data_IF_523095121367
#
_entry.id   IF_523095121367
#
_cell.length_a   1.000
_cell.length_b   1.000
_cell.length_c   1.000
_cell.angle_alpha   90.00
_cell.angle_beta   90.00
_cell.angle_gamma   90.00
#
_symmetry.space_group_name_H-M   'P 1'
#
loop_
_entity.id
_entity.type
_entity.pdbx_description
1 polymer ?
#
# COMPACT_ATOMS: atom_id res chain seq x y z
N UNK A 1 -24.12 9.56 -7.88
CA UNK A 1 -24.23 8.14 -8.48
C UNK A 1 -25.37 7.16 -7.17
N UNK A 2 -26.67 6.96 -8.34
CA UNK A 2 -27.53 5.89 -7.47
C UNK A 2 -26.68 4.41 -7.77
N UNK A 3 -27.40 3.69 -6.68
CA UNK A 3 -27.56 2.16 -6.31
C UNK A 3 -28.63 1.54 -6.41
N UNK A 4 -28.19 0.64 -7.52
CA UNK A 4 -29.36 -0.46 -7.58
C UNK A 4 -28.53 -1.35 -7.64
N UNK A 5 -29.53 -2.73 -7.09
CA UNK A 5 -29.56 -3.67 -6.29
C UNK A 5 -29.05 -4.09 -5.04
N UNK A 6 -28.97 -3.02 -4.42
CA UNK A 6 -29.10 -3.12 -2.68
C UNK A 6 -30.17 -3.37 -2.15
N UNK A 7 -29.88 -4.20 -0.97
CA UNK A 7 -31.31 -5.47 -0.46
C UNK A 7 -30.88 -5.21 0.78
N UNK A 8 -32.34 -4.60 1.24
CA UNK A 8 -32.47 -3.73 2.29
C UNK A 8 -33.87 -4.58 3.41
N UNK A 9 -34.31 -4.61 4.32
CA UNK A 9 -35.36 -4.83 5.37
C UNK A 9 -35.77 -3.40 6.10
N UNK A 10 -37.28 -3.32 5.74
CA UNK A 10 -37.97 -2.07 7.18
C UNK A 10 -38.38 -3.16 8.18
N UNK A 11 -37.15 -2.15 9.08
CA UNK A 11 -38.38 -2.61 10.49
C UNK A 11 -38.65 -1.49 11.59
N UNK A 12 -39.54 -2.27 12.34
CA UNK A 12 -40.28 -0.91 13.02
C UNK A 12 -40.15 -1.41 14.64
N UNK A 13 -39.92 0.19 15.31
CA UNK A 13 -39.71 -0.24 16.85
C UNK A 13 -41.24 -0.24 17.64
N UNK A 14 -41.01 -1.58 18.56
CA UNK A 14 -42.57 -1.76 19.27
C UNK A 14 -41.85 -0.65 20.44
N UNK A 15 -43.11 -0.82 21.63
CA UNK A 15 -43.38 -0.36 22.47
C UNK A 15 -42.23 -0.55 23.76
N UNK A 16 -41.95 -2.26 23.89
CA UNK A 16 -40.53 -2.40 24.71
C UNK A 16 -38.94 -1.88 23.98
N UNK A 17 -38.94 -1.30 23.34
CA UNK A 17 -38.14 -0.91 22.56
C UNK A 17 -37.48 -1.77 21.50
N UNK A 18 -37.99 -2.91 21.38
CA UNK A 18 -36.98 -3.99 20.35
C UNK A 18 -37.71 -3.63 18.89
N UNK A 19 -36.88 -4.17 18.07
CA UNK A 19 -37.56 -3.88 16.54
C UNK A 19 -38.03 -4.98 15.91
N UNK A 20 -38.70 -4.70 15.02
CA UNK A 20 -39.94 -6.02 14.11
C UNK A 20 -39.65 -5.86 12.51
N UNK A 21 -39.36 -6.19 12.05
CA UNK A 21 -39.35 -6.36 10.79
C UNK A 21 -41.04 -6.20 10.24
N UNK A 22 -41.14 -5.34 9.43
CA UNK A 22 -42.69 -4.89 8.89
C UNK A 22 -42.77 -6.11 7.79
N UNK A 23 -44.05 -6.84 7.91
CA UNK A 23 -44.44 -7.85 7.49
C UNK A 23 -44.27 -7.54 5.59
N UNK A 24 -43.92 -8.38 4.81
CA UNK A 24 -43.67 -7.92 3.04
C UNK A 24 -42.39 -7.04 2.96
N UNK A 25 -41.75 -6.55 4.40
CA UNK A 25 -40.49 -6.04 3.83
C UNK A 25 -39.12 -6.45 4.00
N UNK A 26 -38.98 -7.65 4.14
CA UNK A 26 -38.03 -8.56 4.54
C UNK A 26 -36.88 -8.78 3.22
N UNK A 27 -37.28 -8.55 2.31
CA UNK A 27 -36.50 -7.74 1.27
C UNK A 27 -36.86 -6.98 -0.17
N UNK A 28 -35.98 -6.07 0.31
CA UNK A 28 -36.64 -4.94 -0.25
C UNK A 28 -35.57 -4.30 -1.11
N UNK A 29 -35.81 -4.52 -2.42
CA UNK A 29 -34.04 -4.14 -3.61
C UNK A 29 -34.62 -2.60 -4.28
N UNK A 30 -33.26 -1.86 -3.88
CA UNK A 30 -33.30 -1.08 -4.81
C UNK A 30 -33.68 -0.92 -6.13
N UNK A 31 -34.13 -0.25 -7.17
CA UNK A 31 -34.64 -0.16 -8.29
C UNK A 31 -33.11 0.57 -9.32
N UNK A 32 -33.56 0.86 -10.57
CA UNK A 32 -32.88 1.31 -11.45
C UNK A 32 -32.22 2.83 -10.55
N UNK A 33 -32.95 3.06 -10.38
CA UNK A 33 -33.24 4.37 -9.69
C UNK A 33 -32.58 4.81 -8.53
N UNK A 34 -31.88 3.40 -7.51
CA UNK A 34 -31.29 3.60 -6.36
C UNK A 34 -32.58 3.81 -5.41
N UNK A 35 -33.92 3.15 -5.84
CA UNK A 35 -34.85 3.71 -4.72
C UNK A 35 -35.73 2.44 -4.16
N UNK A 36 -36.19 2.44 -2.85
CA UNK A 36 -37.24 1.92 -2.14
C UNK A 36 -38.10 2.54 -1.98
N UNK A 37 -39.46 2.18 -2.07
CA UNK A 37 -40.55 3.10 -1.79
C UNK A 37 -41.21 2.18 -0.88
N UNK A 38 -41.77 2.32 0.25
CA UNK A 38 -42.78 1.30 1.21
C UNK A 38 -43.59 2.49 1.52
N UNK A 39 -44.69 2.62 1.28
CA UNK A 39 -46.25 2.83 1.07
C UNK A 39 -47.29 2.09 2.97
N UNK A 40 -48.54 2.96 3.46
CA UNK A 40 -49.36 2.53 4.07
C UNK A 40 -48.26 2.27 5.51
N UNK A 41 -47.44 2.79 5.86
CA UNK A 41 -46.90 2.68 7.54
C UNK A 41 -47.80 3.25 8.08
N UNK A 42 -47.82 2.49 9.24
CA UNK A 42 -48.53 3.27 10.22
C UNK A 42 -47.71 4.41 11.36
N UNK A 43 -48.01 5.03 12.09
CA UNK A 43 -47.34 6.06 12.56
C UNK A 43 -46.11 5.14 13.56
N UNK A 44 -45.19 5.89 13.73
CA UNK A 44 -43.98 5.64 14.80
C UNK A 44 -42.50 5.65 14.06
N UNK A 45 -41.68 5.00 14.94
CA UNK A 45 -40.22 5.42 14.21
C UNK A 45 -39.39 3.50 14.22
N UNK A 46 -38.89 3.58 12.66
CA UNK A 46 -38.63 2.75 11.77
C UNK A 46 -37.10 2.93 11.27
N UNK A 47 -36.75 1.63 11.05
CA UNK A 47 -35.10 1.82 10.29
C UNK A 47 -34.93 0.87 8.94
N UNK A 48 -34.68 1.29 7.76
CA UNK A 48 -34.04 0.51 6.86
C UNK A 48 -32.81 -0.24 7.12
N UNK A 49 -32.26 -1.35 7.24
CA UNK A 49 -31.10 -2.16 7.44
C UNK A 49 -30.73 -2.76 6.41
N UNK A 50 -29.72 -2.77 5.86
CA UNK A 50 -28.96 -3.39 4.92
C UNK A 50 -28.78 -4.78 5.25
N UNK A 51 -29.18 -5.61 4.15
CA UNK A 51 -28.69 -7.38 3.71
C UNK A 51 -27.94 -7.40 2.87
N UNK A 52 -27.78 -6.59 2.01
CA UNK A 52 -26.55 -7.18 0.69
C UNK A 52 -26.38 -5.40 -0.07
N UNK A 53 -25.20 -5.16 0.29
CA UNK A 53 -24.93 -4.11 -0.44
C UNK A 53 -24.34 -4.74 -2.25
N UNK A 54 -24.65 -3.06 -3.33
CA UNK A 54 -24.57 -3.35 -4.46
C UNK A 54 -23.34 -4.55 -5.04
N UNK A 55 -22.86 -4.82 -5.77
CA UNK A 55 -21.64 -5.24 -6.60
C UNK A 55 -20.79 -4.30 -6.26
N UNK A 56 -19.83 -4.66 -6.00
CA UNK A 56 -18.15 -3.62 -5.84
C UNK A 56 -18.73 -2.39 -4.87
N UNK A 57 -19.72 -2.78 -3.86
CA UNK A 57 -19.97 -1.51 -2.66
C UNK A 57 -19.52 -2.37 -1.40
N UNK A 58 -19.29 -1.81 0.07
CA UNK A 58 -19.17 -2.37 0.87
C UNK A 58 -20.68 -2.30 1.69
N UNK A 59 -20.79 -3.47 2.19
CA UNK A 59 -22.11 -3.12 3.01
C UNK A 59 -22.19 -2.54 4.38
N UNK A 60 -22.87 -1.86 4.24
CA UNK A 60 -23.24 -1.08 5.87
C UNK A 60 -24.53 -1.64 7.05
N UNK A 61 -23.37 -1.71 7.58
CA UNK A 61 -24.08 -2.70 9.07
C UNK A 61 -24.50 -0.91 9.68
N UNK A 62 -24.79 -0.29 9.81
CA UNK A 62 -25.34 0.66 10.68
C UNK A 62 -26.87 1.00 9.99
N UNK A 63 -27.85 0.76 10.63
CA UNK A 63 -29.61 1.04 10.34
C UNK A 63 -29.82 2.59 10.12
N UNK A 64 -30.41 2.38 9.33
CA UNK A 64 -30.79 4.11 8.87
C UNK A 64 -32.42 4.33 9.34
N UNK A 65 -32.15 5.35 10.64
CA UNK A 65 -33.61 5.33 11.06
C UNK A 65 -34.32 6.03 10.75
N UNK A 66 -36.03 6.07 10.54
CA UNK A 66 -36.74 7.58 10.51
C UNK A 66 -37.68 7.62 11.65
N UNK A 67 -38.78 8.53 11.35
CA UNK A 67 -40.08 8.58 11.61
C UNK A 67 -41.45 9.20 11.19
N UNK A 68 -42.48 8.17 11.27
CA UNK A 68 -43.75 8.67 10.69
C UNK A 68 -44.48 9.63 11.85
N UNK A 69 -45.09 10.94 11.53
CA UNK A 69 -45.46 11.22 12.39
C UNK A 69 -46.48 12.07 12.01
N UNK A 70 -48.24 12.97 12.56
CA UNK A 70 -49.07 13.31 11.93
C UNK A 70 -48.86 14.64 11.85
N UNK A 71 -47.16 15.15 11.90
CA UNK A 71 -47.53 16.18 11.90
C UNK A 71 -45.95 16.43 10.52
N UNK A 72 -45.80 15.29 10.31
CA UNK A 72 -44.91 14.80 8.95
C UNK A 72 -45.15 15.48 7.81
N UNK A 73 -44.20 16.36 7.01
CA UNK A 73 -44.56 16.86 5.77
C UNK A 73 -45.24 15.96 4.92
N UNK A 74 -46.39 15.98 4.06
CA UNK A 74 -46.99 15.29 3.10
C UNK A 74 -46.95 13.84 3.85
N UNK A 75 -46.67 13.63 4.96
CA UNK A 75 -47.15 11.71 5.54
C UNK A 75 -45.96 11.55 4.88
N UNK A 76 -44.76 12.22 4.63
CA UNK A 76 -43.53 11.44 3.70
C UNK A 76 -42.46 11.69 4.43
N UNK A 77 -41.72 10.27 4.91
CA UNK A 77 -40.50 10.53 5.50
C UNK A 77 -39.31 9.85 4.21
N UNK A 78 -38.24 10.70 3.70
CA UNK A 78 -37.12 10.48 3.02
C UNK A 78 -35.97 10.18 3.52
N UNK A 79 -35.18 9.38 3.33
CA UNK A 79 -34.14 8.61 3.71
C UNK A 79 -32.91 8.46 2.77
N UNK A 80 -31.93 8.65 3.23
CA UNK A 80 -30.37 8.11 2.13
C UNK A 80 -29.45 7.07 2.77
N UNK A 81 -29.54 6.03 2.14
CA UNK A 81 -27.81 5.18 1.67
C UNK A 81 -26.80 5.57 1.51
N UNK A 82 -25.45 5.49 1.89
CA UNK A 82 -24.56 5.66 1.22
C UNK A 82 -23.31 4.26 1.70
N UNK A 83 -22.85 3.91 0.41
CA UNK A 83 -22.27 2.52 0.78
C UNK A 83 -20.88 2.99 -0.39
N UNK A 84 -19.90 2.72 0.47
CA UNK A 84 -18.52 2.55 -0.08
C UNK A 84 -17.90 1.63 -1.12
N UNK A 85 -17.49 2.33 -2.30
CA UNK A 85 -17.21 1.23 -3.06
C UNK A 85 -15.85 0.62 -2.72
N UNK A 86 -15.35 -0.57 -2.89
CA UNK A 86 -14.38 -1.99 -2.77
C UNK A 86 -13.38 -1.29 -3.84
N UNK A 87 -12.27 -0.50 -3.41
CA UNK A 87 -11.17 -0.45 -4.32
C UNK A 87 -10.75 -1.39 -4.86
N UNK A 88 -11.20 -1.24 -6.67
CA UNK A 88 -10.44 -2.20 -7.06
C UNK A 88 -8.94 -1.72 -7.40
N UNK A 89 -8.14 -2.86 -7.13
CA UNK A 89 -7.01 -2.83 -7.24
C UNK A 89 -6.04 -3.63 -8.33
N UNK A 90 -5.02 -3.36 -8.64
CA UNK A 90 -3.91 -3.79 -9.70
C UNK A 90 -2.97 -4.74 -9.55
N UNK A 91 -1.74 -5.28 -10.84
CA UNK A 91 -0.51 -5.43 -10.15
C UNK A 91 0.21 -5.04 -11.23
N UNK A 92 1.26 -5.49 -10.77
CA UNK A 92 2.46 -5.24 -12.03
C UNK A 92 3.38 -6.27 -11.93
N UNK A 93 4.04 -6.95 -13.31
CA UNK A 93 5.04 -8.19 -13.50
C UNK A 93 6.06 -7.36 -14.00
N UNK A 94 7.32 -6.87 -13.63
CA UNK A 94 8.89 -6.66 -13.93
C UNK A 94 9.74 -7.85 -14.13
N UNK A 95 10.24 -8.10 -15.72
CA UNK A 95 10.71 -9.18 -15.58
C UNK A 95 12.13 -8.79 -16.13
N UNK A 96 13.03 -9.22 -15.86
CA UNK A 96 14.76 -8.74 -15.44
C UNK A 96 15.36 -9.57 -16.83
N UNK A 97 15.91 -9.08 -17.78
CA UNK A 97 16.80 -9.69 -18.98
C UNK A 97 18.05 -9.15 -19.18
N UNK A 98 19.29 -9.75 -19.48
CA UNK A 98 20.33 -9.55 -19.82
C UNK A 98 20.33 -8.61 -21.54
N UNK A 99 20.79 -7.59 -21.50
CA UNK A 99 20.97 -6.34 -22.25
C UNK A 99 21.21 -6.71 -24.15
N UNK A 100 21.97 -7.31 -23.95
CA UNK A 100 22.58 -8.12 -24.78
C UNK A 100 21.36 -9.66 -25.59
N UNK A 101 21.44 -10.21 -24.60
CA UNK A 101 20.43 -11.55 -25.33
C UNK A 101 18.78 -11.24 -24.41
N UNK A 102 17.70 -10.55 -24.89
CA UNK A 102 16.66 -10.42 -24.14
C UNK A 102 15.69 -11.39 -23.81
N UNK A 103 16.33 -13.11 -24.36
CA UNK A 103 15.70 -13.95 -24.04
C UNK A 103 16.26 -14.73 -22.67
N UNK A 104 17.68 -14.25 -22.13
CA UNK A 104 18.41 -14.50 -20.60
C UNK A 104 17.48 -14.07 -19.59
N UNK A 105 17.10 -14.81 -18.86
CA UNK A 105 16.33 -13.82 -17.70
C UNK A 105 17.19 -13.61 -16.27
N UNK A 106 17.18 -12.79 -15.51
CA UNK A 106 18.16 -12.47 -14.53
C UNK A 106 17.58 -12.59 -12.94
N UNK A 107 17.39 -13.63 -12.26
CA UNK A 107 17.46 -13.81 -11.04
C UNK A 107 18.86 -12.90 -9.83
N UNK A 108 17.73 -12.19 -9.13
CA UNK A 108 18.77 -11.82 -7.87
C UNK A 108 18.66 -9.94 -7.74
N UNK A 109 18.38 -9.69 -8.88
CA UNK A 109 17.82 -8.21 -9.13
C UNK A 109 17.25 -7.76 -8.16
N UNK A 110 17.74 -6.66 -7.14
CA UNK A 110 16.96 -6.14 -5.49
C UNK A 110 16.34 -4.97 -6.50
N UNK A 111 14.81 -4.72 -6.57
CA UNK A 111 13.92 -3.86 -6.87
C UNK A 111 13.52 -3.32 -5.89
N UNK A 112 13.00 -1.77 -5.88
CA UNK A 112 12.00 -1.51 -4.56
C UNK A 112 10.86 -0.74 -5.36
N UNK A 113 9.37 -1.12 -5.14
CA UNK A 113 8.76 0.13 -5.75
C UNK A 113 8.20 1.65 -5.09
N UNK A 114 8.02 2.56 -5.94
CA UNK A 114 7.68 3.80 -5.43
C UNK A 114 6.25 4.04 -6.08
N UNK A 115 5.81 5.13 -5.43
CA UNK A 115 4.36 5.37 -6.05
C UNK A 115 4.27 7.29 -6.06
N UNK A 116 3.95 7.91 -6.66
CA UNK A 116 3.92 9.14 -7.08
C UNK A 116 2.54 9.87 -6.09
N UNK A 117 2.94 10.62 -5.37
CA UNK A 117 2.42 11.28 -4.32
C UNK A 117 1.78 12.43 -4.83
N UNK A 118 0.77 12.90 -4.17
CA UNK A 118 0.06 14.59 -4.27
C UNK A 118 0.85 15.41 -4.37
N UNK A 119 1.96 15.26 -4.17
CA UNK A 119 2.95 16.73 -4.08
C UNK A 119 4.05 16.75 -4.97
N UNK A 120 4.12 15.63 -5.58
CA UNK A 120 4.89 15.10 -7.15
C UNK A 120 6.13 14.20 -6.09
N UNK A 121 6.03 13.84 -4.97
CA UNK A 121 7.33 13.42 -4.37
C UNK A 121 7.10 11.71 -4.63
N UNK A 122 8.07 10.88 -4.64
CA UNK A 122 7.85 9.52 -4.55
C UNK A 122 7.94 8.99 -3.70
N UNK A 123 7.65 8.21 -2.93
CA UNK A 123 6.73 7.48 -1.80
C UNK A 123 7.50 6.28 -1.82
N UNK A 124 8.09 5.44 -1.14
CA UNK A 124 8.34 3.58 -1.32
C UNK A 124 6.73 3.20 -0.73
N UNK A 125 6.21 1.99 -1.37
CA UNK A 125 4.90 1.41 -1.25
C UNK A 125 5.38 0.41 -0.03
N UNK A 126 4.74 0.86 1.20
CA UNK A 126 4.85 -0.67 1.91
C UNK A 126 4.57 -1.80 1.62
N UNK A 127 5.10 -2.75 1.75
CA UNK A 127 5.19 -4.19 1.79
C UNK A 127 6.15 -4.75 0.40
N UNK A 128 6.74 -3.29 -0.21
CA UNK A 128 7.81 -3.35 -1.92
C UNK A 128 8.90 -2.61 -1.45
N UNK A 129 8.88 -2.76 0.02
CA UNK A 129 10.44 -1.72 0.10
C UNK A 129 11.49 -2.84 -0.30
N UNK A 130 11.83 -4.18 -0.70
CA UNK A 130 12.59 -5.02 -0.95
C UNK A 130 12.05 -6.23 -1.93
N UNK A 131 12.11 -6.55 -3.43
CA UNK A 131 11.87 -7.26 -4.44
C UNK A 131 12.75 -7.96 -4.64
N UNK A 132 12.92 -9.02 -4.88
CA UNK A 132 13.97 -9.76 -5.47
C UNK A 132 13.35 -10.94 -6.69
N UNK A 133 14.45 -10.44 -8.00
CA UNK A 133 13.88 -11.11 -8.92
C UNK A 133 14.15 -12.57 -8.92
N UNK A 134 13.07 -13.64 -8.76
CA UNK A 134 12.90 -15.03 -9.18
C UNK A 134 14.02 -15.55 -10.02
N UNK A 135 14.14 -16.64 -9.95
CA UNK A 135 14.79 -17.74 -11.10
C UNK A 135 14.48 -17.83 -12.66
N UNK A 136 13.28 -17.02 -12.92
CA UNK A 136 12.55 -17.23 -13.70
C UNK A 136 12.81 -15.26 -14.89
N UNK A 137 13.42 -14.63 -13.34
CA UNK A 137 14.08 -12.98 -13.97
C UNK A 137 12.75 -12.43 -13.22
N UNK A 138 11.62 -12.76 -12.62
CA UNK A 138 10.30 -12.45 -12.67
C UNK A 138 10.23 -11.43 -10.52
N UNK A 139 9.73 -10.29 -10.81
CA UNK A 139 9.39 -9.80 -9.65
C UNK A 139 7.50 -9.27 -9.68
N UNK A 140 6.87 -9.63 -8.90
CA UNK A 140 5.30 -9.03 -9.39
C UNK A 140 4.99 -8.54 -7.63
N UNK A 141 4.11 -7.31 -8.11
CA UNK A 141 3.40 -6.51 -7.03
C UNK A 141 2.45 -6.04 -6.99
N UNK A 142 1.37 -6.86 -6.39
CA UNK A 142 -0.13 -6.86 -6.39
C UNK A 142 -1.00 -5.84 -5.35
N UNK A 143 -1.85 -6.16 -5.75
CA UNK A 143 -2.87 -4.92 -4.46
C UNK A 143 -2.54 -3.87 -4.90
N UNK A 144 -1.89 -2.79 -5.89
CA UNK A 144 -1.67 -1.90 -6.22
C UNK A 144 -2.90 -0.93 -6.79
N UNK A 145 -3.45 -0.18 -5.46
CA UNK A 145 -3.91 1.13 -6.18
C UNK A 145 -4.40 1.55 -7.55
N UNK A 146 -4.92 2.45 -7.93
CA UNK A 146 -4.83 3.07 -9.15
C UNK A 146 -3.72 4.52 -8.70
N UNK A 147 -3.03 4.91 -10.33
CA UNK A 147 -2.21 5.94 -9.98
C UNK A 147 -0.77 5.25 -10.58
N UNK A 148 0.41 6.47 -10.60
CA UNK A 148 1.26 5.85 -11.24
C UNK A 148 2.42 5.87 -10.03
N UNK A 149 3.37 4.95 -10.56
CA UNK A 149 4.45 3.78 -10.00
C UNK A 149 5.56 4.02 -11.04
N UNK A 150 6.55 3.43 -10.02
CA UNK A 150 7.72 3.29 -10.70
C UNK A 150 8.50 2.29 -9.79
N UNK A 151 9.71 1.00 -11.01
CA UNK A 151 10.79 0.11 -10.05
C UNK A 151 11.65 1.08 -10.10
N UNK A 152 12.39 0.96 -8.79
CA UNK A 152 13.79 1.48 -8.82
C UNK A 152 14.80 -0.05 -8.62
N UNK A 153 15.83 -0.07 -9.43
CA UNK A 153 16.61 -1.18 -9.22
C UNK A 153 17.96 -0.56 -7.89
N UNK A 154 18.09 -1.03 -6.97
CA UNK A 154 18.78 -1.26 -5.95
C UNK A 154 19.98 -1.80 -5.77
N UNK A 155 20.14 -3.15 -6.58
CA UNK A 155 21.20 -3.72 -6.39
C UNK A 155 20.99 -4.76 -7.77
N UNK A 156 22.20 -4.81 -8.93
CA UNK A 156 21.66 -5.56 -10.17
C UNK A 156 22.29 -7.12 -9.59
N UNK A 157 21.88 -7.59 -10.19
CA UNK A 157 22.30 -9.22 -10.46
C UNK A 157 24.02 -9.32 -10.47
N UNK A 158 24.43 -10.72 -10.09
CA UNK A 158 26.11 -10.44 -10.05
C UNK A 158 26.56 -10.88 -11.87
N UNK A 159 27.25 -9.89 -11.84
CA UNK A 159 28.14 -10.17 -13.30
C UNK A 159 27.52 -8.64 -14.00
N UNK A 160 26.37 -8.01 -13.59
CA UNK A 160 25.71 -7.03 -14.45
C UNK A 160 26.06 -5.67 -13.18
N UNK A 161 25.97 -4.37 -14.22
CA UNK A 161 25.76 -3.58 -14.02
C UNK A 161 24.68 -2.76 -13.30
N UNK A 162 24.52 -2.13 -12.36
CA UNK A 162 23.24 -1.32 -11.87
C UNK A 162 22.66 -0.21 -12.61
N UNK A 163 21.32 0.10 -13.22
CA UNK A 163 20.85 0.46 -13.68
C UNK A 163 19.87 1.39 -12.93
N UNK A 164 20.39 2.60 -12.62
CA UNK A 164 19.94 3.16 -12.06
C UNK A 164 18.34 4.67 -12.52
N UNK A 165 18.71 4.45 -13.62
CA UNK A 165 17.04 4.76 -14.41
C UNK A 165 15.83 3.93 -13.75
N UNK A 166 14.67 4.94 -13.52
CA UNK A 166 13.93 4.35 -12.54
C UNK A 166 12.32 3.81 -13.94
N UNK A 167 11.99 2.99 -13.47
CA UNK A 167 11.11 2.22 -14.95
C UNK A 167 9.71 2.68 -14.15
N UNK A 168 8.97 3.41 -14.89
CA UNK A 168 7.57 4.33 -14.84
C UNK A 168 6.38 3.45 -15.26
N UNK A 169 5.70 3.32 -14.44
CA UNK A 169 4.51 2.79 -15.30
C UNK A 169 3.05 2.93 -14.32
N UNK A 170 1.93 3.10 -15.12
CA UNK A 170 0.28 3.60 -14.58
C UNK A 170 -0.60 2.22 -13.97
N UNK A 171 -1.18 2.24 -12.99
CA UNK A 171 -2.02 1.00 -12.67
C UNK A 171 -3.11 2.15 -13.45
N UNK A 172 -4.20 1.37 -13.96
CA UNK A 172 -5.06 1.82 -14.32
C UNK A 172 -6.56 2.24 -13.51
N UNK A 173 -6.87 2.88 -13.72
CA UNK A 173 -8.55 3.30 -12.20
C UNK A 173 -9.72 2.52 -13.42
N UNK A 174 -10.24 1.75 -12.88
CA UNK A 174 -11.47 0.99 -13.33
C UNK A 174 -12.29 0.20 -12.94
N UNK A 175 -13.24 -0.53 -13.11
CA UNK A 175 -13.88 -1.43 -12.57
C UNK A 175 -13.45 -2.34 -12.55
N UNK A 176 -12.86 -2.57 -13.07
CA UNK A 176 -11.59 -4.28 -13.12
C UNK A 176 -10.60 -4.10 -13.09
N UNK A 177 -9.40 -4.65 -12.38
CA UNK A 177 -7.74 -5.07 -11.89
C UNK A 177 -7.34 -5.07 -13.08
N UNK A 178 -6.46 -4.13 -13.27
CA UNK A 178 -5.23 -3.90 -14.08
C UNK A 178 -3.95 -5.03 -13.96
N UNK A 179 -3.12 -5.53 -14.66
CA UNK A 179 -1.96 -5.92 -14.59
C UNK A 179 -1.31 -5.39 -15.74
N UNK A 180 0.14 -4.95 -14.96
CA UNK A 180 0.99 -3.75 -16.21
C UNK A 180 2.45 -5.47 -16.31
N UNK A 181 2.60 -5.57 -17.50
CA UNK A 181 3.60 -6.47 -18.03
C UNK A 181 4.99 -5.29 -18.38
N UNK A 182 6.23 -5.38 -17.66
CA UNK A 182 7.39 -4.40 -17.90
C UNK A 182 8.32 -5.33 -18.37
N UNK A 183 9.39 -4.70 -18.63
CA UNK A 183 10.47 -5.66 -18.92
C UNK A 183 11.97 -4.61 -18.88
N UNK A 184 12.83 -4.70 -18.11
CA UNK A 184 14.08 -4.13 -17.64
C UNK A 184 15.44 -4.54 -18.10
N UNK A 185 16.17 -4.10 -18.81
CA UNK A 185 17.36 -4.79 -19.29
C UNK A 185 18.74 -4.47 -18.12
N UNK A 186 19.56 -5.15 -17.85
CA UNK A 186 21.02 -4.64 -17.28
C UNK A 186 21.97 -4.76 -18.80
N UNK A 187 22.98 -4.13 -18.52
CA UNK A 187 24.17 -4.55 -19.69
C UNK A 187 25.31 -5.66 -18.32
N UNK A 188 25.79 -6.95 -18.65
CA UNK A 188 26.99 -7.63 -18.23
C UNK A 188 27.97 -6.82 -18.08
N UNK A 189 28.76 -6.79 -17.16
CA UNK A 189 30.28 -6.38 -16.78
C UNK A 189 31.24 -7.12 -17.63
N UNK A 190 32.08 -6.00 -18.43
CA UNK A 190 33.25 -6.48 -19.05
C UNK A 190 33.89 -7.85 -18.34
N UNK A 191 33.63 -9.04 -18.95
CA UNK A 191 34.74 -10.69 -18.56
C UNK A 191 35.96 -10.20 -18.41
N UNK A 192 36.92 -9.75 -17.16
CA UNK A 192 38.17 -9.42 -16.99
C UNK A 192 39.06 -10.28 -18.59
N UNK A 193 39.94 -9.95 -19.48
CA UNK A 193 40.50 -10.49 -19.80
C UNK A 193 41.65 -11.66 -19.10
N UNK A 194 40.79 -13.05 -19.78
CA UNK A 194 41.95 -14.05 -19.28
C UNK A 194 43.61 -13.36 -19.84
N UNK A 195 44.03 -13.50 -18.73
CA UNK A 195 45.67 -13.03 -19.26
C UNK A 195 45.54 -14.59 -19.99
N UNK A 196 46.86 -14.31 -20.81
CA UNK A 196 47.03 -15.34 -21.82
C UNK A 196 47.96 -15.86 -21.29
N UNK A 197 47.57 -17.92 -21.30
CA UNK A 197 48.65 -18.64 -20.77
C UNK A 197 49.90 -18.80 -21.68
N UNK A 198 50.71 -18.17 -20.89
CA UNK A 198 51.99 -17.77 -22.05
C UNK A 198 53.05 -19.04 -21.96
N UNK A 199 52.54 -19.47 -23.12
CA UNK A 199 53.15 -20.70 -24.02
C UNK A 199 55.16 -20.90 -23.98
N UNK A 200 55.53 -19.54 -23.15
CA UNK A 200 56.87 -19.88 -23.17
C UNK A 200 57.20 -19.70 -21.63
N UNK A 201 56.22 -19.87 -20.59
CA UNK A 201 56.78 -19.89 -19.22
C UNK A 201 56.71 -21.30 -18.46
N UNK A 202 57.97 -22.53 -18.76
CA UNK A 202 57.65 -23.46 -18.59
C UNK A 202 57.61 -24.03 -16.91
N UNK A 203 58.07 -22.65 -15.92
CA UNK A 203 58.19 -22.48 -14.61
C UNK A 203 56.65 -22.97 -13.68
N UNK A 204 55.94 -23.78 -13.65
CA UNK A 204 54.86 -24.16 -12.87
C UNK A 204 55.78 -25.81 -12.43
N UNK A 205 56.42 -25.36 -11.59
CA UNK A 205 57.46 -26.49 -10.99
C UNK A 205 56.59 -26.96 -9.99
N UNK A 206 56.04 -28.05 -10.12
CA UNK A 206 54.74 -28.80 -9.14
C UNK A 206 55.27 -28.76 -7.64
N UNK A 207 54.66 -28.25 -6.69
CA UNK A 207 55.12 -28.54 -5.23
C UNK A 207 55.74 -29.56 -4.75
N UNK A 208 56.90 -29.37 -4.30
CA UNK A 208 57.75 -30.95 -3.49
C UNK A 208 58.30 -30.18 -2.21
N UNK A 209 57.41 -29.81 -1.31
CA UNK A 209 57.43 -30.13 -0.04
C UNK A 209 58.67 -29.50 1.33
N UNK A 210 58.57 -28.87 2.06
CA UNK A 210 58.96 -28.74 3.78
C UNK A 210 60.10 -29.34 3.89
N UNK A 211 61.30 -29.15 4.16
CA UNK A 211 61.62 -29.64 5.82
C UNK A 211 62.72 -28.25 6.38
N UNK A 212 62.32 -28.33 7.16
CA UNK A 212 63.01 -26.75 8.26
C UNK A 212 64.71 -27.91 8.39
N UNK A 213 65.04 -26.00 8.03
CA UNK A 213 65.85 -26.02 9.62
C UNK A 213 67.91 -24.95 9.33
N UNK A 214 67.21 -23.98 10.49
CA UNK A 214 68.11 -23.07 10.75
C UNK A 214 69.95 -22.84 10.52
N UNK A 215 69.98 -21.92 10.77
CA UNK A 215 71.46 -20.62 10.49
C UNK A 215 71.56 -19.48 10.55
N UNK A 216 71.27 -19.16 12.13
CA UNK A 216 70.88 -17.27 12.61
C UNK A 216 71.94 -16.88 12.90
N UNK A 217 72.05 -15.67 13.06
CA UNK A 217 72.59 -14.45 13.89
C UNK A 217 71.86 -13.38 14.02
N UNK A 218 71.56 -13.01 15.74
CA UNK A 218 71.09 -11.92 16.22
C UNK A 218 72.03 -10.65 15.79
N UNK A 219 71.90 -9.41 15.73
CA UNK A 219 70.90 -8.38 16.75
C UNK A 219 71.38 -7.16 16.42
N UNK A 220 70.63 -5.93 16.81
CA UNK A 220 68.99 -5.59 16.90
C UNK A 220 69.00 -4.43 17.52
N UNK A 221 67.17 -4.01 17.40
CA UNK A 221 67.17 -2.04 17.62
C UNK A 221 67.69 -1.39 17.09
N UNK A 222 67.20 -0.50 15.98
CA UNK A 222 66.27 0.08 16.85
C UNK A 222 65.67 1.36 16.11
N UNK A 223 64.18 1.96 16.46
CA UNK A 223 62.92 2.34 15.95
C UNK A 223 63.33 3.95 15.33
N UNK A 224 62.72 4.58 14.64
CA UNK A 224 62.68 6.03 14.64
C UNK A 224 60.58 6.10 13.34
N UNK A 225 60.35 6.84 13.97
CA UNK A 225 58.74 7.51 12.18
C UNK A 225 59.22 9.08 12.97
N UNK A 226 59.16 9.49 11.50
CA UNK A 226 58.45 10.63 11.20
C UNK A 226 56.83 11.03 11.56
N UNK A 227 56.20 11.63 12.81
CA UNK A 227 54.47 12.37 12.45
C UNK A 227 54.70 13.02 12.26
N UNK A 228 53.69 13.55 11.34
CA UNK A 228 53.01 14.64 11.26
C UNK A 228 51.57 15.13 12.00
N UNK A 229 51.74 15.74 12.96
CA UNK A 229 50.61 16.40 13.86
C UNK A 229 49.19 16.61 12.91
N UNK A 230 48.43 16.03 13.24
CA UNK A 230 47.48 16.65 14.28
C UNK A 230 45.77 17.27 14.15
N UNK A 231 44.79 16.99 14.65
CA UNK A 231 44.32 17.67 16.07
C UNK A 231 43.15 17.41 16.77
N UNK A 232 43.48 16.37 18.15
CA UNK A 232 42.81 16.27 18.91
C UNK A 232 41.21 16.33 18.98
N UNK A 233 40.67 15.15 19.98
CA UNK A 233 40.09 14.92 21.02
C UNK A 233 38.48 15.35 20.73
N UNK A 234 37.18 14.74 20.96
CA UNK A 234 37.02 13.74 22.38
C UNK A 234 36.21 12.25 22.12
N UNK A 235 36.51 11.99 23.53
CA UNK A 235 36.09 10.41 23.14
C UNK A 235 35.25 10.16 24.84
N UNK A 236 33.81 9.68 24.91
CA UNK A 236 33.44 9.16 26.02
C UNK A 236 31.80 9.98 26.04
N UNK A 237 30.87 9.48 26.33
CA UNK A 237 29.93 7.88 26.03
C UNK A 237 29.39 8.07 27.47
N UNK A 238 28.68 7.94 27.65
CA UNK A 238 27.96 7.09 29.08
C UNK A 238 26.16 6.30 28.91
N UNK A 239 26.12 5.58 29.76
CA UNK A 239 24.52 4.64 29.80
C UNK A 239 23.24 5.52 29.44
N UNK A 240 22.05 4.79 28.98
CA UNK A 240 20.86 4.93 28.86
C UNK A 240 20.49 5.74 30.65
N UNK A 241 19.59 6.18 30.81
CA UNK A 241 18.22 5.31 31.70
C UNK A 241 16.66 5.53 31.39
N UNK A 242 15.93 4.65 31.40
CA UNK A 242 14.39 4.29 31.24
C UNK A 242 13.67 5.43 32.19
N UNK A 243 12.70 5.95 31.69
CA UNK A 243 11.26 6.33 32.49
C UNK A 243 10.29 6.40 31.27
N UNK A 244 9.10 5.55 31.23
CA UNK A 244 8.30 4.93 32.06
C UNK A 244 7.02 6.23 31.60
N UNK A 245 5.68 6.12 31.82
CA UNK A 245 4.42 6.14 31.96
C UNK A 245 3.68 7.96 30.89
N UNK A 246 2.35 7.90 30.62
CA UNK A 246 1.67 9.25 29.78
C UNK A 246 1.05 8.48 28.76
N UNK A 247 -0.16 8.13 29.34
CA UNK A 247 -1.69 8.40 29.11
C UNK A 247 -2.59 9.10 28.48
N UNK A 248 -3.00 9.29 27.27
CA UNK A 248 -4.61 9.69 27.32
C UNK A 248 -4.91 10.15 25.98
N UNK A 249 -5.80 10.28 25.44
CA UNK A 249 -5.96 10.99 24.47
C UNK A 249 -7.40 10.39 23.75
N UNK A 250 -7.90 10.02 23.79
CA UNK A 250 -9.44 9.47 22.80
C UNK A 250 -9.86 10.63 22.35
N UNK A 251 -10.07 11.12 20.95
CA UNK A 251 -11.12 12.74 20.21
C UNK A 251 -11.93 11.61 19.33
N UNK A 252 -13.21 11.21 20.06
CA UNK A 252 -13.92 11.05 19.07
C UNK A 252 -14.82 12.30 18.27
N UNK A 253 -14.90 12.76 17.00
CA UNK A 253 -15.75 13.70 16.87
C UNK A 253 -17.02 13.40 16.03
N UNK A 254 -17.59 13.98 17.11
CA UNK A 254 -18.91 13.71 16.67
C UNK A 254 -19.78 15.29 16.51
N UNK A 255 -19.91 15.29 14.96
CA UNK A 255 -20.53 16.35 14.58
C UNK A 255 -22.08 16.26 14.41
N UNK A 256 -22.58 16.65 15.76
CA UNK A 256 -24.46 16.53 15.28
C UNK A 256 -24.62 18.26 14.73
N UNK A 257 -25.10 18.35 13.13
CA UNK A 257 -25.69 19.50 12.89
C UNK A 257 -27.20 19.48 13.07
N UNK A 258 -27.27 20.10 13.90
CA UNK A 258 -28.50 20.88 13.82
C UNK A 258 -29.18 21.63 13.07
N UNK A 259 -29.52 21.40 12.09
CA UNK A 259 -30.22 22.45 11.29
C UNK A 259 -31.37 23.10 11.75
N UNK A 260 -31.57 24.20 12.77
CA UNK A 260 -32.10 25.11 13.77
C UNK A 260 -33.12 26.31 12.54
N UNK A 261 -34.44 26.18 11.43
CA UNK A 261 -34.74 27.22 11.07
C UNK A 261 -35.91 27.79 11.20
N UNK A 262 -34.85 28.91 11.53
CA UNK A 262 -36.01 30.44 12.41
C UNK A 262 -36.50 30.93 11.67
N UNK A 263 -38.57 30.59 11.46
CA UNK A 263 -39.12 31.15 10.92
C UNK A 263 -39.67 32.94 11.44
N UNK A 264 -39.21 33.62 10.35
CA UNK A 264 -39.92 34.85 10.30
C UNK A 264 -41.52 35.09 10.16
N UNK A 265 -42.52 35.28 11.17
CA UNK A 265 -43.27 35.57 10.92
C UNK A 265 -43.22 36.91 10.74
N UNK A 266 -43.56 37.33 8.94
CA UNK A 266 -44.33 38.95 8.79
C UNK A 266 -45.89 38.76 8.51
N UNK A 267 -46.15 39.44 9.67
CA UNK A 267 -48.28 39.83 9.99
C UNK A 267 -48.45 40.72 10.03
N UNK A 268 -49.63 41.16 9.57
CA UNK A 268 -50.49 42.32 8.88
C UNK A 268 -49.56 43.66 8.55
N UNK A 269 -50.70 44.33 8.05
CA UNK A 269 -51.85 44.95 7.68
C UNK A 269 -52.03 45.94 6.33
N UNK A 270 -53.12 46.74 6.37
CA UNK A 270 -54.27 46.01 6.47
C UNK A 270 -55.10 45.87 5.16
#
# INVERSE_FOLDING_TARGET
MVLENAVFKLERQRDDGTWEVVPGSESLTTGENGRIVVSDLAFGSYRFVELAAPEGYQLQTTPIPFTLAADTPDLTATVTATNEKIPVLGSAVLTKVDGNDHATVLEGALFRLERLAPDGGWEVVSGFEELVTDANGVVVADGLAAGSYRFVEMAAPDGYALDETPMPFEVGGGDQPTQVELTMENTPLPTDPTDPVDPADPTDPADPADPTASGGSSVSITAECPSSSGVRLARAGDALPAAALGALGVAASVSFGVALWASRRHERRS
#
